data_IF_282947370088
#
_entry.id   IF_282947370088
#
_cell.length_a   1.000
_cell.length_b   1.000
_cell.length_c   1.000
_cell.angle_alpha   90.00
_cell.angle_beta   90.00
_cell.angle_gamma   90.00
#
_symmetry.space_group_name_H-M   'P 1'
#
loop_
_entity.id
_entity.type
_entity.pdbx_description
1 polymer ?
#
# COMPACT_ATOMS: atom_id res chain seq x y z
N UNK A 1 40.27 5.56 -8.39
CA UNK A 1 39.26 4.98 -8.42
C UNK A 1 37.45 4.93 -8.28
N UNK A 2 36.83 4.31 -9.15
CA UNK A 2 35.71 4.77 -9.56
C UNK A 2 35.17 5.69 -10.75
N UNK A 3 35.20 5.08 -12.14
CA UNK A 3 34.52 6.06 -12.94
C UNK A 3 32.80 5.86 -12.68
N UNK A 4 31.86 6.49 -13.09
CA UNK A 4 31.27 6.81 -13.24
C UNK A 4 29.91 6.47 -14.50
N UNK A 5 29.41 5.83 -15.22
CA UNK A 5 28.47 5.86 -16.00
C UNK A 5 27.00 4.75 -15.86
N UNK A 6 25.90 5.39 -16.58
CA UNK A 6 25.19 5.10 -16.53
C UNK A 6 24.54 4.39 -17.29
N UNK A 7 23.56 3.08 -17.30
CA UNK A 7 22.70 2.00 -17.61
C UNK A 7 21.57 3.17 -18.33
N UNK A 8 21.37 3.63 -19.37
CA UNK A 8 19.90 4.14 -19.73
C UNK A 8 19.10 2.78 -20.38
N UNK A 9 17.83 1.84 -19.72
CA UNK A 9 17.21 0.68 -20.21
C UNK A 9 16.40 1.76 -21.35
N UNK A 10 16.85 1.02 -22.89
CA UNK A 10 16.17 1.46 -24.26
C UNK A 10 15.20 -0.07 -24.57
N UNK A 11 14.31 0.05 -23.95
CA UNK A 11 12.83 -0.75 -24.76
C UNK A 11 12.88 -0.74 -26.12
N UNK A 12 13.47 -1.88 -26.82
CA UNK A 12 13.24 -1.66 -28.26
C UNK A 12 12.54 -3.50 -28.59
N UNK A 13 11.45 -3.31 -29.52
CA UNK A 13 10.41 -4.19 -29.79
C UNK A 13 11.07 -5.61 -30.30
N UNK A 14 10.32 -6.86 -30.04
CA UNK A 14 10.15 -7.64 -30.52
C UNK A 14 9.46 -7.49 -32.61
N UNK A 15 10.44 -7.69 -33.39
CA UNK A 15 9.73 -8.33 -34.65
C UNK A 15 11.29 -8.59 -35.74
N UNK A 16 11.33 -10.27 -35.97
CA UNK A 16 12.02 -10.67 -37.48
C UNK A 16 13.66 -11.63 -36.93
N UNK A 17 13.49 -12.45 -36.73
CA UNK A 17 14.41 -13.59 -37.27
C UNK A 17 13.33 -14.83 -37.42
N UNK A 18 12.95 -14.63 -38.44
CA UNK A 18 12.66 -15.69 -39.48
C UNK A 18 12.88 -15.89 -41.05
N UNK A 19 13.96 -16.81 -41.37
CA UNK A 19 14.68 -16.70 -42.68
C UNK A 19 16.08 -16.29 -42.75
N UNK A 20 16.72 -17.28 -42.81
CA UNK A 20 18.03 -17.48 -44.02
C UNK A 20 18.19 -19.25 -43.82
N UNK A 21 17.64 -19.04 -44.85
CA UNK A 21 17.62 -20.85 -45.18
C UNK A 21 17.05 -20.18 -46.64
N UNK A 22 18.23 -20.00 -47.39
CA UNK A 22 18.52 -20.23 -48.66
C UNK A 22 19.73 -19.65 -49.88
N UNK A 23 20.47 -19.72 -50.44
CA UNK A 23 21.17 -19.14 -52.14
C UNK A 23 22.49 -19.27 -51.39
N UNK A 24 23.02 -20.09 -51.21
CA UNK A 24 24.54 -19.99 -51.63
C UNK A 24 24.80 -21.10 -53.00
N UNK A 25 24.18 -20.47 -54.70
CA UNK A 25 24.37 -21.42 -55.55
C UNK A 25 25.04 -20.19 -56.40
N UNK A 26 26.47 -20.50 -56.58
CA UNK A 26 27.42 -19.75 -56.68
C UNK A 26 28.46 -20.97 -57.29
N UNK A 27 28.29 -20.84 -58.99
CA UNK A 27 29.28 -20.94 -60.04
C UNK A 27 30.27 -22.41 -60.39
N UNK A 28 30.17 -23.71 -60.49
CA UNK A 28 30.84 -24.54 -60.91
C UNK A 28 31.17 -24.34 -62.59
N UNK A 29 32.88 -24.09 -62.91
CA UNK A 29 33.05 -23.62 -64.30
C UNK A 29 33.18 -25.35 -65.04
N UNK A 30 32.60 -25.05 -66.00
CA UNK A 30 32.67 -26.20 -66.88
C UNK A 30 34.31 -26.55 -67.21
N UNK A 31 34.66 -27.89 -66.85
CA UNK A 31 35.64 -28.75 -67.39
C UNK A 31 35.01 -30.25 -67.57
N UNK A 32 35.82 -29.71 -69.05
CA UNK A 32 35.55 -31.48 -69.97
C UNK A 32 35.79 -32.27 -69.24
N UNK A 33 34.86 -33.51 -68.85
CA UNK A 33 34.49 -34.89 -68.75
C UNK A 33 35.90 -35.60 -69.77
N UNK A 34 36.64 -36.27 -69.24
CA UNK A 34 37.77 -37.46 -69.23
C UNK A 34 37.42 -38.25 -67.99
N UNK A 35 36.55 -39.82 -68.95
CA UNK A 35 36.62 -40.80 -68.37
C UNK A 35 37.44 -41.67 -68.33
N UNK A 36 38.63 -41.74 -67.11
CA UNK A 36 39.47 -42.41 -66.92
C UNK A 36 39.21 -43.23 -65.45
N UNK A 37 39.40 -44.56 -65.81
CA UNK A 37 38.46 -45.59 -64.86
C UNK A 37 39.30 -45.55 -63.18
N UNK A 38 38.44 -46.64 -62.29
CA UNK A 38 39.13 -47.13 -61.38
C UNK A 38 38.43 -45.75 -59.83
N UNK A 39 36.69 -46.42 -59.65
CA UNK A 39 36.26 -46.17 -58.33
C UNK A 39 37.68 -46.17 -56.97
N UNK A 40 37.53 -45.46 -56.80
CA UNK A 40 37.95 -45.46 -54.71
C UNK A 40 37.01 -44.39 -54.40
N UNK A 41 35.66 -44.96 -54.06
CA UNK A 41 35.07 -43.88 -53.05
C UNK A 41 35.74 -43.98 -51.88
N UNK A 42 35.97 -42.82 -51.59
CA UNK A 42 36.91 -42.30 -50.45
C UNK A 42 35.72 -42.52 -48.74
N UNK A 43 36.72 -44.36 -48.29
CA UNK A 43 35.82 -44.02 -47.31
C UNK A 43 35.85 -43.04 -46.49
N UNK A 44 35.17 -42.45 -46.05
CA UNK A 44 35.56 -41.14 -44.75
C UNK A 44 35.51 -42.06 -43.40
N UNK A 45 36.96 -41.96 -43.34
CA UNK A 45 37.45 -42.27 -42.42
C UNK A 45 36.77 -41.69 -40.93
N UNK A 46 36.40 -42.96 -40.06
CA UNK A 46 35.56 -42.73 -38.92
C UNK A 46 35.79 -41.17 -38.32
N UNK A 47 35.77 -40.49 -37.75
CA UNK A 47 36.36 -39.02 -37.11
C UNK A 47 37.34 -39.81 -36.06
N UNK A 48 38.33 -39.05 -36.08
CA UNK A 48 39.34 -39.36 -35.33
C UNK A 48 38.44 -38.92 -34.15
N UNK A 49 38.73 -40.03 -32.90
CA UNK A 49 38.75 -39.39 -31.68
C UNK A 49 38.51 -38.80 -30.62
N UNK A 50 39.73 -37.62 -31.62
CA UNK A 50 39.56 -36.12 -31.23
C UNK A 50 38.27 -35.07 -31.47
N UNK A 51 38.19 -35.45 -32.95
CA UNK A 51 36.85 -35.09 -33.53
C UNK A 51 35.62 -35.18 -33.13
N UNK A 52 35.28 -36.48 -32.51
CA UNK A 52 33.99 -37.02 -31.55
C UNK A 52 34.21 -36.77 -30.01
N UNK A 53 35.00 -35.99 -29.32
CA UNK A 53 35.68 -35.69 -28.32
C UNK A 53 34.70 -34.17 -28.28
N UNK A 54 35.25 -33.57 -29.46
CA UNK A 54 34.75 -32.10 -29.65
C UNK A 54 33.65 -32.22 -29.75
N UNK A 55 32.82 -32.75 -30.83
CA UNK A 55 31.30 -32.59 -30.92
C UNK A 55 30.44 -33.83 -29.93
N UNK A 56 30.88 -33.89 -29.09
CA UNK A 56 30.10 -34.66 -27.61
C UNK A 56 30.53 -33.56 -26.33
N UNK A 57 31.62 -32.60 -26.75
CA UNK A 57 31.77 -31.80 -25.79
C UNK A 57 30.59 -30.58 -26.14
N UNK A 58 30.70 -30.22 -27.14
CA UNK A 58 29.73 -28.83 -28.09
C UNK A 58 27.97 -29.41 -27.72
N UNK A 59 27.63 -30.89 -28.10
CA UNK A 59 26.27 -31.42 -27.75
C UNK A 59 25.98 -31.55 -26.54
N UNK A 60 27.18 -32.22 -25.50
CA UNK A 60 26.94 -31.72 -23.99
C UNK A 60 26.38 -30.18 -23.51
N UNK A 61 27.11 -29.33 -24.01
CA UNK A 61 27.08 -28.28 -23.50
C UNK A 61 25.54 -27.85 -23.85
N UNK A 62 25.49 -27.84 -25.16
CA UNK A 62 24.05 -27.65 -25.69
C UNK A 62 23.00 -28.26 -24.70
N UNK A 63 23.23 -29.58 -24.51
CA UNK A 63 22.34 -30.45 -23.88
C UNK A 63 21.80 -29.98 -21.98
N UNK A 64 23.02 -29.28 -21.69
CA UNK A 64 23.42 -28.72 -20.11
C UNK A 64 22.66 -27.26 -20.54
N UNK A 65 22.87 -26.37 -21.61
CA UNK A 65 22.14 -25.57 -21.44
C UNK A 65 20.52 -25.44 -21.48
N UNK A 66 20.39 -26.30 -22.56
CA UNK A 66 18.77 -26.40 -22.66
C UNK A 66 18.13 -26.48 -21.20
N UNK A 67 18.41 -27.61 -20.94
CA UNK A 67 18.46 -28.07 -19.38
C UNK A 67 18.51 -26.78 -18.26
N UNK A 68 19.44 -26.11 -17.99
CA UNK A 68 19.88 -24.67 -17.37
C UNK A 68 18.11 -24.10 -17.60
N UNK A 69 18.28 -23.70 -18.92
CA UNK A 69 16.77 -23.05 -19.23
C UNK A 69 15.71 -23.66 -18.82
N UNK A 70 15.40 -24.68 -19.01
CA UNK A 70 14.19 -26.08 -18.55
C UNK A 70 13.99 -25.77 -17.04
N UNK A 71 15.36 -25.77 -16.37
CA UNK A 71 15.24 -25.65 -15.08
C UNK A 71 14.83 -24.27 -14.51
N UNK A 72 15.46 -23.56 -15.29
CA UNK A 72 14.97 -21.58 -14.87
C UNK A 72 13.73 -21.16 -14.97
N UNK A 73 12.94 -21.89 -16.38
CA UNK A 73 11.79 -21.65 -16.32
C UNK A 73 10.62 -22.65 -15.51
N UNK A 74 11.13 -23.96 -15.09
CA UNK A 74 10.22 -24.37 -14.08
C UNK A 74 10.58 -23.83 -12.80
N UNK A 75 11.77 -22.93 -12.14
CA UNK A 75 12.05 -21.88 -11.01
C UNK A 75 11.17 -20.78 -10.71
N UNK A 76 11.15 -20.36 -12.07
CA UNK A 76 10.22 -19.07 -12.42
C UNK A 76 8.62 -18.94 -12.16
N UNK A 77 8.30 -20.42 -12.59
CA UNK A 77 6.51 -20.89 -12.49
C UNK A 77 6.41 -21.12 -11.53
N UNK A 78 7.37 -21.96 -10.72
CA UNK A 78 7.35 -22.20 -9.26
C UNK A 78 7.06 -21.25 -7.99
N UNK A 79 8.10 -20.22 -8.10
CA UNK A 79 8.32 -18.93 -7.45
C UNK A 79 6.27 -18.16 -7.90
N UNK A 80 6.04 -18.36 -9.19
CA UNK A 80 4.62 -17.54 -9.43
C UNK A 80 3.55 -18.23 -8.73
N UNK A 81 3.43 -19.28 -8.57
CA UNK A 81 2.60 -20.44 -8.18
C UNK A 81 2.59 -20.09 -6.68
N UNK A 82 3.83 -19.99 -6.12
CA UNK A 82 4.19 -19.77 -4.30
C UNK A 82 3.44 -18.47 -4.27
N UNK A 83 3.72 -17.60 -5.05
CA UNK A 83 3.43 -16.31 -4.53
C UNK A 83 2.18 -16.03 -4.92
N UNK A 84 1.18 -16.75 -5.80
CA UNK A 84 -0.33 -16.49 -5.51
C UNK A 84 -0.91 -17.44 -4.58
N UNK A 85 -0.44 -18.41 -4.59
CA UNK A 85 -0.24 -19.01 -2.99
C UNK A 85 -0.20 -18.76 -1.87
N UNK A 86 0.71 -18.05 -1.53
CA UNK A 86 0.73 -16.68 -0.76
C UNK A 86 -0.40 -15.85 -0.62
N UNK A 87 -0.72 -15.32 -1.36
CA UNK A 87 -1.19 -13.95 -2.01
C UNK A 87 -2.73 -14.90 -1.67
N UNK A 88 -3.05 -16.00 -1.76
CA UNK A 88 -4.33 -16.20 -1.63
C UNK A 88 -4.57 -16.78 -0.31
N UNK A 89 -3.68 -17.55 0.28
CA UNK A 89 -3.52 -18.12 2.02
C UNK A 89 -3.60 -16.79 3.28
N UNK A 90 -2.89 -15.50 2.37
CA UNK A 90 -3.19 -14.57 3.24
C UNK A 90 -4.49 -13.66 3.28
N UNK A 91 -5.28 -13.91 2.32
CA UNK A 91 -6.68 -13.50 2.08
C UNK A 91 -6.36 -12.20 1.60
N UNK A 92 -5.02 -12.03 0.81
CA UNK A 92 -5.29 -10.59 0.35
C UNK A 92 -6.17 -10.12 -0.72
N UNK A 93 -6.80 -8.85 -0.50
CA UNK A 93 -7.75 -8.28 -1.88
C UNK A 93 -7.61 -6.51 -1.72
N UNK A 94 -8.27 -6.39 -2.61
CA UNK A 94 -8.63 -4.29 -2.81
C UNK A 94 -9.96 -4.49 -2.56
N UNK A 95 -9.74 -3.29 -1.22
CA UNK A 95 -11.32 -2.55 -0.89
C UNK A 95 -10.89 -1.00 -1.50
N UNK A 96 -11.81 -0.20 -1.62
CA UNK A 96 -12.19 0.60 -1.79
C UNK A 96 -12.52 1.84 -0.67
N UNK A 97 -11.20 2.74 -0.12
CA UNK A 97 -11.23 3.70 1.29
C UNK A 97 -12.55 4.27 1.10
N UNK A 98 -13.78 4.76 2.30
CA UNK A 98 -15.03 5.15 1.87
C UNK A 98 -14.56 7.10 1.96
N UNK A 99 -15.21 7.70 1.34
CA UNK A 99 -14.81 9.06 1.17
C UNK A 99 -14.23 9.51 -0.03
N UNK A 100 -12.74 8.81 -0.08
CA UNK A 100 -11.40 9.23 -0.60
C UNK A 100 -11.55 8.23 -2.32
N UNK A 101 -12.38 7.15 -2.13
CA UNK A 101 -12.36 5.95 -3.38
C UNK A 101 -11.18 5.35 -3.55
N UNK A 102 -10.54 5.60 -2.71
CA UNK A 102 -9.09 5.14 -2.97
C UNK A 102 -8.99 3.53 -2.49
N UNK A 103 -8.11 2.68 -3.92
CA UNK A 103 -7.86 1.42 -3.85
C UNK A 103 -6.70 1.23 -3.02
N UNK A 104 -7.07 0.27 -1.88
CA UNK A 104 -5.89 -0.25 -1.04
C UNK A 104 -5.98 -1.59 -1.42
N UNK A 105 -4.84 -2.44 -0.81
CA UNK A 105 -4.35 -4.12 -0.50
C UNK A 105 -5.10 -3.91 1.15
N UNK A 106 -6.03 -4.67 1.18
CA UNK A 106 -5.81 -5.30 2.14
C UNK A 106 -5.05 -6.31 2.65
N UNK A 107 -4.13 -6.59 3.42
CA UNK A 107 -3.50 -7.77 4.00
C UNK A 107 -3.94 -8.52 5.17
N UNK A 108 -4.64 -7.77 6.19
CA UNK A 108 -4.91 -8.34 7.31
C UNK A 108 -6.69 -8.40 7.16
N UNK A 109 -6.99 -9.81 7.71
CA UNK A 109 -8.48 -10.28 7.67
C UNK A 109 -9.38 -9.25 8.90
N UNK A 110 -10.62 -9.07 9.16
CA UNK A 110 -11.06 -7.91 9.98
C UNK A 110 -11.34 -8.88 11.67
N UNK A 111 -10.88 -10.40 11.60
CA UNK A 111 -10.64 -11.37 12.51
C UNK A 111 -9.32 -10.65 13.11
N UNK A 112 -8.09 -10.50 12.27
CA UNK A 112 -7.00 -10.44 12.45
C UNK A 112 -6.88 -8.48 12.95
N UNK A 113 -7.25 -8.07 12.41
CA UNK A 113 -7.52 -6.60 13.20
C UNK A 113 -8.07 -6.54 14.66
N UNK A 114 -8.94 -7.17 14.79
CA UNK A 114 -9.36 -7.16 15.85
C UNK A 114 -8.65 -8.01 17.00
N UNK A 115 -8.36 -8.91 17.00
CA UNK A 115 -6.90 -9.61 17.85
C UNK A 115 -6.05 -9.14 18.20
N UNK A 116 -5.42 -7.91 16.93
CA UNK A 116 -4.26 -7.16 17.04
C UNK A 116 -4.50 -5.74 17.77
N UNK A 117 -6.01 -5.55 17.54
CA UNK A 117 -6.52 -4.63 18.39
C UNK A 117 -6.46 -4.69 19.96
N UNK A 118 -7.58 -5.66 20.56
CA UNK A 118 -7.67 -6.45 21.63
C UNK A 118 -6.21 -6.30 22.20
N UNK A 119 -5.31 -7.17 21.52
CA UNK A 119 -3.49 -6.92 22.17
C UNK A 119 -3.02 -6.37 22.41
N UNK A 120 -2.99 -5.17 21.36
CA UNK A 120 -2.46 -3.54 21.87
C UNK A 120 -3.40 -3.20 23.07
N UNK A 121 -4.59 -3.19 23.07
CA UNK A 121 -5.26 -2.77 24.29
C UNK A 121 -4.80 -2.72 25.55
N UNK A 122 -4.80 -4.51 26.01
CA UNK A 122 -4.13 -4.95 26.77
C UNK A 122 -2.99 -4.35 27.58
N UNK A 123 -1.98 -4.44 26.33
CA UNK A 123 -0.69 -3.95 25.99
C UNK A 123 -0.57 -2.73 26.84
N UNK A 124 -1.59 -1.41 26.00
CA UNK A 124 -1.70 -0.17 26.83
C UNK A 124 -2.18 -0.18 28.14
N UNK A 125 -3.38 -1.09 28.75
CA UNK A 125 -4.10 -0.77 29.80
C UNK A 125 -2.87 -1.38 30.50
N UNK A 126 -1.99 -1.82 30.18
CA UNK A 126 -1.00 -2.69 31.25
C UNK A 126 0.54 -1.65 31.04
N UNK A 127 0.56 -0.70 30.46
CA UNK A 127 1.62 0.34 30.11
C UNK A 127 1.19 1.66 30.69
N UNK A 128 -0.27 2.19 31.10
CA UNK A 128 -0.54 2.95 31.68
C UNK A 128 -1.41 3.02 32.59
N UNK A 129 -0.98 1.63 33.14
CA UNK A 129 -2.00 1.38 34.23
C UNK A 129 -1.86 2.56 35.55
N UNK A 130 -2.59 2.98 36.48
CA UNK A 130 -2.66 3.82 37.34
C UNK A 130 -2.15 5.27 36.37
N UNK A 131 -2.96 5.56 35.30
CA UNK A 131 -2.78 7.09 34.48
C UNK A 131 -3.77 6.90 33.50
N UNK A 132 -4.91 5.91 33.94
CA UNK A 132 -6.45 5.80 33.13
C UNK A 132 -6.98 7.01 33.71
N UNK A 133 -7.93 7.57 33.00
CA UNK A 133 -9.19 8.19 33.89
C UNK A 133 -9.61 7.25 34.18
N UNK A 134 -10.54 7.62 35.36
CA UNK A 134 -11.88 7.48 35.63
C UNK A 134 -12.87 7.14 34.49
N UNK A 135 -13.96 6.44 34.34
CA UNK A 135 -14.76 6.50 33.48
C UNK A 135 -16.33 7.75 34.02
N UNK A 136 -16.18 7.93 34.70
CA UNK A 136 -16.89 9.34 35.57
C UNK A 136 -16.20 10.69 35.54
N UNK A 137 -14.78 10.57 35.21
CA UNK A 137 -14.14 11.88 34.80
C UNK A 137 -14.52 12.94 34.02
N UNK A 138 -15.17 13.99 34.21
CA UNK A 138 -15.87 15.11 33.61
C UNK A 138 -14.50 14.92 31.88
N UNK A 139 -13.51 15.00 31.94
CA UNK A 139 -12.75 14.58 30.78
C UNK A 139 -13.23 13.50 30.14
N UNK A 140 -13.16 12.68 30.61
CA UNK A 140 -13.90 11.35 30.06
C UNK A 140 -14.99 10.98 29.52
N UNK A 141 -16.04 11.87 30.04
CA UNK A 141 -17.63 11.81 29.79
C UNK A 141 -17.75 12.90 28.70
N UNK A 142 -16.61 13.98 28.58
CA UNK A 142 -16.91 15.19 27.37
C UNK A 142 -16.00 14.04 26.27
N UNK A 143 -15.26 13.55 25.90
CA UNK A 143 -14.84 12.67 24.96
C UNK A 143 -15.55 11.54 24.38
N UNK A 144 -16.23 10.92 25.45
CA UNK A 144 -16.86 10.12 25.11
C UNK A 144 -18.40 10.44 24.15
N UNK A 145 -18.82 11.61 24.82
CA UNK A 145 -19.68 12.37 24.16
C UNK A 145 -19.57 12.59 22.96
N UNK A 146 -18.55 13.37 22.84
CA UNK A 146 -17.87 13.82 21.32
C UNK A 146 -17.40 12.74 20.30
N UNK A 147 -16.87 11.68 21.00
CA UNK A 147 -17.07 10.13 20.11
C UNK A 147 -18.72 9.49 19.57
N UNK A 148 -19.32 9.71 20.34
CA UNK A 148 -21.19 9.51 19.95
C UNK A 148 -21.44 10.12 19.44
N UNK A 149 -21.45 11.39 18.94
CA UNK A 149 -21.63 12.52 18.06
C UNK A 149 -21.24 11.81 16.64
N UNK A 150 -19.90 11.77 16.67
CA UNK A 150 -19.17 11.50 15.44
C UNK A 150 -19.50 10.15 14.83
N UNK A 151 -19.83 9.19 15.85
CA UNK A 151 -20.76 7.72 15.14
C UNK A 151 -21.59 8.31 14.91
N UNK A 152 -22.63 9.16 15.36
CA UNK A 152 -23.76 9.28 14.91
C UNK A 152 -23.78 9.92 13.61
N UNK A 153 -23.08 10.85 13.12
CA UNK A 153 -22.56 11.75 12.08
C UNK A 153 -22.32 10.51 11.04
N UNK A 154 -21.14 9.59 11.25
CA UNK A 154 -20.97 8.40 10.21
C UNK A 154 -22.28 7.72 9.82
N UNK A 155 -22.87 7.17 10.45
CA UNK A 155 -24.01 6.51 10.74
C UNK A 155 -25.24 7.18 9.81
N UNK A 156 -25.33 8.12 9.68
CA UNK A 156 -26.10 9.28 8.56
C UNK A 156 -25.74 8.94 7.39
N UNK A 157 -24.24 9.60 7.04
CA UNK A 157 -23.76 9.86 6.29
C UNK A 157 -23.93 8.39 5.27
N UNK A 158 -23.08 7.23 5.68
CA UNK A 158 -22.74 5.91 4.94
C UNK A 158 -24.18 4.85 5.51
N UNK A 159 -24.82 4.61 4.25
CA UNK A 159 -25.38 3.35 5.12
C UNK A 159 -24.71 2.26 5.57
N UNK A 160 -24.40 1.87 6.85
CA UNK A 160 -23.90 0.67 7.46
C UNK A 160 -23.62 -0.47 7.49
N UNK A 161 -24.81 -0.61 6.03
CA UNK A 161 -25.15 -1.99 5.72
C UNK A 161 -23.81 -2.27 5.21
N UNK A 162 -22.89 -1.78 4.19
CA UNK A 162 -21.62 -1.92 4.17
C UNK A 162 -20.53 -1.55 4.16
N UNK A 163 -20.88 -0.46 5.52
CA UNK A 163 -19.47 -0.24 6.64
C UNK A 163 -19.59 -1.34 7.60
N UNK A 164 -18.77 -2.17 8.00
CA UNK A 164 -19.21 -2.81 9.22
C UNK A 164 -18.60 -1.32 10.27
N UNK A 165 -19.78 -1.40 11.06
CA UNK A 165 -19.85 -1.00 12.59
C UNK A 165 -18.77 -1.78 13.20
N UNK A 166 -18.48 -2.86 13.11
CA UNK A 166 -17.26 -3.56 13.23
C UNK A 166 -15.97 -2.68 13.08
N UNK A 167 -15.61 -1.87 12.52
CA UNK A 167 -14.31 -1.00 12.45
C UNK A 167 -14.04 -0.45 13.42
N UNK A 168 -14.78 0.33 14.09
CA UNK A 168 -14.51 0.97 15.15
C UNK A 168 -14.58 -0.18 16.64
N UNK A 169 -14.98 -1.32 16.48
CA UNK A 169 -14.92 -2.35 17.58
C UNK A 169 -13.77 -3.33 17.20
N UNK A 170 -13.22 -2.97 15.66
CA UNK A 170 -11.86 -4.22 15.29
C UNK A 170 -11.21 -3.35 15.86
N UNK A 171 -10.24 -2.22 15.92
CA UNK A 171 -9.54 -1.50 16.23
C UNK A 171 -9.51 -1.47 18.07
N UNK A 172 -10.28 -2.61 18.56
CA UNK A 172 -10.40 -2.21 19.85
C UNK A 172 -11.49 -1.95 20.63
N UNK A 173 -12.46 -0.95 19.96
CA UNK A 173 -12.95 0.24 20.45
C UNK A 173 -12.48 1.42 21.27
N UNK A 174 -10.93 0.83 21.32
CA UNK A 174 -10.87 2.51 22.70
C UNK A 174 -9.92 2.86 22.02
N UNK A 175 -9.91 4.27 21.70
CA UNK A 175 -8.95 5.39 21.21
C UNK A 175 -8.88 5.70 22.65
N UNK A 176 -7.05 6.09 23.10
CA UNK A 176 -6.45 7.05 23.72
C UNK A 176 -6.26 7.77 23.50
N UNK A 177 -6.91 8.93 24.56
CA UNK A 177 -6.76 10.55 24.57
C UNK A 177 -5.99 10.66 26.14
N UNK A 178 -4.82 11.60 25.88
CA UNK A 178 -4.21 11.80 27.05
C UNK A 178 -5.25 13.00 27.56
N UNK A 179 -5.02 13.34 28.92
CA UNK A 179 -6.00 14.14 29.57
C UNK A 179 -5.60 15.58 28.89
N UNK A 180 -4.04 15.99 28.61
CA UNK A 180 -3.28 17.59 28.25
C UNK A 180 -4.34 17.99 27.11
N UNK A 181 -5.07 16.88 26.07
CA UNK A 181 -5.79 16.95 24.82
C UNK A 181 -6.79 17.73 25.46
N UNK A 182 -7.61 17.19 26.74
CA UNK A 182 -8.88 17.21 27.08
C UNK A 182 -8.98 18.77 27.78
N UNK A 183 -7.97 19.06 28.82
CA UNK A 183 -7.75 20.33 29.32
C UNK A 183 -7.96 21.90 28.79
N UNK A 184 -7.18 21.70 27.51
CA UNK A 184 -7.10 22.82 26.56
C UNK A 184 -7.50 23.30 25.31
N UNK A 185 -8.37 21.84 24.96
CA UNK A 185 -9.05 22.37 23.11
C UNK A 185 -10.78 22.48 23.48
N UNK A 186 -10.84 22.76 22.96
CA UNK A 186 -12.75 23.51 22.52
C UNK A 186 -13.32 22.19 22.68
N UNK A 187 -14.66 21.79 21.82
CA UNK A 187 -15.20 20.91 21.54
C UNK A 187 -15.07 20.29 20.53
N UNK A 188 -14.55 21.21 19.39
CA UNK A 188 -14.28 20.92 17.69
C UNK A 188 -12.77 20.29 17.75
N UNK A 189 -12.43 21.29 18.47
CA UNK A 189 -10.24 20.97 18.83
C UNK A 189 -10.07 19.75 19.67
N UNK A 190 -11.17 18.80 20.12
CA UNK A 190 -11.32 17.18 20.85
C UNK A 190 -11.95 16.69 20.07
N UNK A 191 -12.98 17.02 18.69
CA UNK A 191 -13.35 16.58 17.94
C UNK A 191 -12.41 16.28 16.68
N UNK A 192 -11.60 17.60 16.59
CA UNK A 192 -10.62 17.11 15.26
C UNK A 192 -9.83 16.11 15.70
N UNK A 193 -9.29 15.64 16.90
CA UNK A 193 -8.25 14.60 17.53
C UNK A 193 -9.26 13.15 17.35
N UNK A 194 -10.46 13.25 17.47
CA UNK A 194 -10.99 12.18 17.99
C UNK A 194 -11.67 11.68 16.36
N UNK A 195 -12.02 12.53 15.64
CA UNK A 195 -12.36 12.00 14.00
C UNK A 195 -11.35 11.77 13.10
N UNK A 196 -10.18 12.26 13.52
CA UNK A 196 -8.98 11.65 12.74
C UNK A 196 -8.76 10.03 13.34
N UNK A 197 -8.64 9.90 14.77
CA UNK A 197 -8.42 8.54 15.26
C UNK A 197 -9.65 7.57 14.44
N UNK A 198 -10.67 7.82 14.36
CA UNK A 198 -11.78 7.39 13.68
C UNK A 198 -11.97 6.91 12.29
N UNK A 199 -10.97 8.03 11.47
CA UNK A 199 -10.92 8.16 10.18
C UNK A 199 -9.88 6.67 9.64
N UNK A 200 -8.59 6.91 10.66
CA UNK A 200 -7.82 5.47 10.87
C UNK A 200 -8.41 4.35 10.54
N UNK A 201 -9.61 4.35 10.86
CA UNK A 201 -10.59 3.11 11.34
C UNK A 201 -11.44 2.49 10.42
N UNK A 202 -12.25 3.95 10.04
CA UNK A 202 -12.92 4.00 8.75
C UNK A 202 -12.25 3.50 7.29
N UNK A 203 -11.02 3.81 7.18
CA UNK A 203 -10.32 3.57 6.58
C UNK A 203 -9.67 2.58 6.18
N UNK A 204 -9.70 2.38 7.37
CA UNK A 204 -8.52 0.28 7.18
C UNK A 204 -7.29 0.80 7.31
N UNK A 205 -6.69 1.78 7.36
CA UNK A 205 -5.14 1.62 7.19
C UNK A 205 -4.32 0.73 8.23
N UNK A 206 -4.71 0.02 9.32
CA UNK A 206 -4.27 -0.71 9.62
C UNK A 206 -4.21 -2.16 8.94
N UNK A 207 -5.52 -1.97 7.88
CA UNK A 207 -5.06 -3.42 7.71
C UNK A 207 -4.45 -3.73 6.33
N UNK A 208 -3.40 -2.38 5.44
CA UNK A 208 -2.87 -2.86 4.75
C UNK A 208 -1.45 -2.79 4.86
N UNK A 209 -0.84 -3.09 6.15
CA UNK A 209 0.36 -3.45 6.54
C UNK A 209 0.26 -3.81 8.26
N UNK A 210 0.62 -4.57 8.32
CA UNK A 210 0.38 -5.19 10.00
C UNK A 210 1.85 -4.85 10.75
N UNK A 211 2.69 -4.03 10.21
CA UNK A 211 4.16 -3.44 10.63
C UNK A 211 3.10 -2.02 11.35
N UNK A 212 2.42 -2.72 12.46
CA UNK A 212 2.25 -1.61 13.77
C UNK A 212 2.84 0.23 13.56
N UNK A 213 2.02 0.53 13.29
CA UNK A 213 1.89 2.65 13.50
C UNK A 213 3.11 3.02 12.15
N UNK A 214 3.28 2.10 10.91
CA UNK A 214 3.93 2.85 9.80
C UNK A 214 2.52 4.42 9.12
N UNK A 215 2.39 5.97 10.05
CA UNK A 215 1.77 5.90 9.35
C UNK A 215 2.45 6.76 7.89
N UNK A 216 2.16 6.60 6.63
CA UNK A 216 2.60 6.75 5.94
C UNK A 216 1.98 8.71 5.84
N UNK A 217 2.67 9.63 4.91
CA UNK A 217 2.21 10.85 4.87
C UNK A 217 0.70 11.05 4.05
N UNK A 218 0.65 10.14 3.24
CA UNK A 218 -0.63 9.99 2.57
C UNK A 218 -1.55 9.42 3.19
N UNK A 219 -1.68 8.82 3.87
CA UNK A 219 -2.51 8.01 4.96
C UNK A 219 -2.88 9.05 6.05
N UNK A 220 -2.01 9.87 6.55
CA UNK A 220 -2.30 10.94 7.91
C UNK A 220 -3.09 11.95 6.91
N UNK A 221 -2.92 12.30 5.59
CA UNK A 221 -3.58 13.34 5.11
C UNK A 221 -4.95 13.37 4.71
N UNK A 222 -5.14 11.75 4.68
CA UNK A 222 -6.12 10.84 4.18
C UNK A 222 -6.96 10.93 5.43
N UNK A 223 -6.46 10.54 6.23
CA UNK A 223 -6.95 10.59 7.88
C UNK A 223 -7.69 11.97 8.39
N UNK A 224 -7.09 12.76 7.83
CA UNK A 224 -7.38 14.13 8.08
C UNK A 224 -8.57 14.49 7.22
N UNK A 225 -8.39 14.23 5.84
CA UNK A 225 -9.34 14.52 5.27
C UNK A 225 -10.58 13.91 5.44
N UNK A 226 -10.96 12.86 5.81
CA UNK A 226 -12.04 11.87 6.38
C UNK A 226 -12.28 12.17 7.51
N UNK A 227 -11.71 12.28 8.90
CA UNK A 227 -11.60 13.38 9.78
C UNK A 227 -12.17 14.86 9.92
N UNK A 228 -12.17 15.66 8.94
CA UNK A 228 -13.08 16.78 8.50
C UNK A 228 -13.81 16.61 7.94
N UNK A 229 -14.15 15.53 7.66
CA UNK A 229 -15.89 15.21 7.12
C UNK A 229 -16.92 14.60 7.89
N UNK A 230 -15.98 13.93 8.63
CA UNK A 230 -16.51 13.15 10.04
C UNK A 230 -16.93 14.31 10.75
N UNK A 231 -16.00 14.89 11.46
CA UNK A 231 -16.57 16.41 11.87
C UNK A 231 -18.02 17.11 11.38
N UNK A 232 -17.92 17.44 10.35
CA UNK A 232 -19.15 18.42 9.92
C UNK A 232 -19.93 17.47 10.02
N UNK A 233 -20.48 16.23 9.29
CA UNK A 233 -21.53 15.20 9.43
C UNK A 233 -22.19 15.12 10.98
N UNK A 234 -20.90 15.38 12.00
CA UNK A 234 -21.32 15.37 13.62
C UNK A 234 -21.66 16.71 13.82
N UNK A 235 -22.13 17.78 13.16
CA UNK A 235 -22.06 18.98 13.17
C UNK A 235 -21.46 19.80 13.72
N UNK A 236 -19.43 19.75 13.73
CA UNK A 236 -18.98 20.54 14.52
C UNK A 236 -18.33 21.27 12.76
N UNK A 237 -17.77 22.51 13.11
CA UNK A 237 -17.58 23.45 12.71
C UNK A 237 -15.98 23.07 12.24
N UNK A 238 -16.11 22.88 10.59
CA UNK A 238 -14.95 22.24 9.94
C UNK A 238 -13.62 23.07 10.16
N UNK A 239 -13.59 24.19 10.00
CA UNK A 239 -12.54 25.40 9.99
C UNK A 239 -11.95 25.20 11.45
N UNK A 240 -12.58 24.61 12.39
CA UNK A 240 -11.69 23.84 13.84
C UNK A 240 -10.60 23.41 13.64
N UNK A 241 -10.73 21.93 12.51
CA UNK A 241 -9.44 21.54 12.26
C UNK A 241 -8.33 22.20 11.82
N UNK A 242 -8.63 23.30 10.98
CA UNK A 242 -7.61 24.01 10.40
C UNK A 242 -6.81 24.62 11.63
N UNK A 243 -7.67 25.05 12.33
CA UNK A 243 -7.09 26.31 13.38
C UNK A 243 -6.30 25.41 14.44
N UNK A 244 -7.03 24.21 14.96
CA UNK A 244 -6.51 23.02 15.87
C UNK A 244 -4.99 22.92 15.15
N UNK A 245 -4.51 22.65 13.87
CA UNK A 245 -3.44 22.37 13.49
C UNK A 245 -2.16 23.63 13.64
N UNK A 246 -2.57 24.38 13.21
CA UNK A 246 -2.10 25.78 13.33
C UNK A 246 -1.39 26.17 14.69
N UNK A 247 -2.54 26.53 15.64
CA UNK A 247 -2.35 26.25 17.33
C UNK A 247 -1.53 25.15 17.64
N UNK A 248 -1.36 23.81 17.40
CA UNK A 248 -0.85 22.80 17.42
C UNK A 248 0.83 23.23 17.14
N UNK A 249 1.08 23.40 15.79
CA UNK A 249 2.29 23.83 15.56
C UNK A 249 2.94 24.94 16.39
N UNK A 250 2.34 25.96 16.39
CA UNK A 250 2.99 26.60 17.66
C UNK A 250 3.19 26.52 18.97
N UNK A 251 2.65 25.20 19.33
CA UNK A 251 2.58 24.80 20.84
C UNK A 251 3.71 24.03 20.93
N UNK A 252 4.00 23.45 20.18
CA UNK A 252 5.05 22.37 20.14
C UNK A 252 6.29 21.57 19.45
N UNK A 253 7.02 23.34 18.68
CA UNK A 253 7.69 23.70 17.86
C UNK A 253 8.65 21.85 17.25
N UNK A 254 9.32 21.13 18.53
CA UNK A 254 10.19 19.89 17.64
C UNK A 254 9.08 19.15 17.46
N UNK A 255 7.85 18.97 17.68
CA UNK A 255 6.96 17.51 17.30
C UNK A 255 6.32 18.01 15.96
N UNK A 256 6.06 19.56 16.08
CA UNK A 256 5.19 20.28 14.68
C UNK A 256 6.30 19.82 13.11
N UNK A 257 7.35 19.75 13.28
CA UNK A 257 7.88 19.59 12.34
C UNK A 257 7.52 18.19 10.92
N UNK A 258 7.20 17.41 11.83
CA UNK A 258 6.72 15.95 11.14
C UNK A 258 7.93 14.94 11.04
N UNK A 259 7.84 14.16 10.83
CA UNK A 259 9.52 12.91 10.31
C UNK A 259 8.83 12.07 9.39
N UNK A 260 9.18 11.07 8.76
CA UNK A 260 9.11 10.28 7.71
C UNK A 260 7.25 9.61 7.57
N UNK A 261 7.08 9.60 8.61
CA UNK A 261 5.81 8.94 9.23
C UNK A 261 4.72 10.07 8.84
N UNK A 262 4.64 10.91 9.77
CA UNK A 262 3.96 12.11 9.98
C UNK A 262 4.26 13.57 9.58
N UNK A 263 3.16 13.74 8.47
CA UNK A 263 3.45 15.28 7.71
C UNK A 263 3.48 16.46 9.23
N UNK A 264 4.15 17.25 8.75
CA UNK A 264 4.23 18.63 9.57
C UNK A 264 3.01 19.57 9.94
N UNK A 265 2.46 19.58 11.47
CA UNK A 265 1.83 20.50 11.23
C UNK A 265 0.95 21.27 10.73
N UNK A 266 2.02 22.56 10.24
CA UNK A 266 1.71 23.17 9.04
C UNK A 266 1.15 22.67 7.57
N UNK A 267 1.79 21.55 7.07
CA UNK A 267 1.54 20.52 6.05
C UNK A 267 -0.13 20.12 6.37
N UNK A 268 -0.42 19.28 7.67
CA UNK A 268 -1.37 18.92 7.57
C UNK A 268 -2.77 20.31 7.92
N UNK A 269 -2.34 21.45 8.35
CA UNK A 269 -3.61 22.81 7.93
C UNK A 269 -3.87 23.05 6.64
N UNK A 270 -2.36 23.19 6.17
CA UNK A 270 -2.20 24.06 4.87
C UNK A 270 -2.94 22.94 3.65
N UNK A 271 -2.96 21.39 3.88
CA UNK A 271 -3.56 20.75 3.17
C UNK A 271 -5.82 20.52 3.06
N UNK A 272 -5.91 21.16 4.69
CA UNK A 272 -7.16 20.82 5.16
C UNK A 272 -7.61 22.38 4.84
N UNK A 273 -6.86 23.30 4.30
CA UNK A 273 -7.29 24.96 4.01
C UNK A 273 -7.50 24.85 2.92
N UNK A 274 -7.28 23.83 2.18
CA UNK A 274 -7.69 23.79 0.46
C UNK A 274 -8.94 23.65 0.30
N UNK A 275 -9.00 24.76 -0.81
CA UNK A 275 -10.91 25.24 -1.43
C UNK A 275 -11.51 24.04 -1.27
N UNK A 276 -11.31 22.94 -2.11
CA UNK A 276 -11.69 21.92 -2.64
C UNK A 276 -12.35 20.63 -1.32
N UNK A 277 -11.08 20.75 -0.24
CA UNK A 277 -11.17 19.88 0.61
C UNK A 277 -12.19 20.24 1.79
N UNK A 278 -11.96 21.83 2.17
CA UNK A 278 -12.75 22.35 2.37
C UNK A 278 -14.82 22.64 2.53
N UNK A 279 -14.64 23.09 1.22
CA UNK A 279 -15.65 23.09 0.85
C UNK A 279 -17.35 22.41 0.65
N UNK A 280 -15.89 20.87 0.37
CA UNK A 280 -17.11 19.35 0.64
C UNK A 280 -17.17 19.35 2.51
N UNK A 281 -16.68 19.48 3.25
CA UNK A 281 -16.76 19.83 4.39
C UNK A 281 -18.00 20.59 5.15
N UNK A 282 -17.67 21.95 4.57
CA UNK A 282 -18.71 23.01 4.54
C UNK A 282 -19.99 22.63 4.14
N UNK A 283 -20.43 21.82 3.27
CA UNK A 283 -21.24 21.68 2.41
C UNK A 283 -22.41 20.44 3.28
N UNK A 284 -21.22 19.62 3.91
CA UNK A 284 -21.90 18.55 4.72
C UNK A 284 -22.51 19.79 6.38
N UNK A 285 -21.60 20.10 6.86
CA UNK A 285 -21.99 20.81 7.89
C UNK A 285 -23.11 21.71 7.89
N UNK A 286 -23.73 22.19 6.75
CA UNK A 286 -24.56 23.28 6.53
C UNK A 286 -25.73 22.40 6.60
N UNK A 287 -25.94 21.10 6.23
CA UNK A 287 -26.67 20.36 5.54
C UNK A 287 -27.38 19.37 7.15
N UNK A 288 -26.26 19.29 8.10
CA UNK A 288 -26.61 18.76 9.16
C UNK A 288 -26.77 19.94 10.05
N UNK A 289 -26.27 21.14 10.42
CA UNK A 289 -26.63 22.28 11.29
C UNK A 289 -28.07 22.16 12.03
N UNK A 290 -29.05 22.51 11.08
CA UNK A 290 -30.35 22.81 11.21
C UNK A 290 -31.38 21.55 12.54
N UNK A 291 -30.55 20.32 12.13
CA UNK A 291 -30.53 19.26 12.77
C UNK A 291 -30.27 18.93 14.36
N UNK A 292 -29.33 19.96 15.04
CA UNK A 292 -28.84 19.85 15.93
C UNK A 292 -29.38 20.96 16.34
N UNK A 293 -30.01 20.63 18.15
CA UNK A 293 -30.07 21.90 18.88
C UNK A 293 -28.97 22.69 19.37
N UNK A 294 -28.67 23.88 19.34
CA UNK A 294 -27.27 24.36 19.27
C UNK A 294 -27.44 24.56 21.19
N UNK A 295 -26.25 24.14 21.14
CA UNK A 295 -25.87 24.02 22.99
C UNK A 295 -24.89 25.42 22.87
#
# INVERSE_FOLDING_TARGET
MSWYRRAKLGITSFHNLTNSTAQLHRKIPNSSFQLYGNTIVPTCKPPTTSFQRYYNVERNQDIRAKRLYQLSVLAIIGAGLWAGFVFFRLGVHIENVPYTNRKHIVVCSPMQEKLLANSWLEESKTKYKGKLLDEKDPHSVRAKLILKNIIEGLEREVKLDELPIHALAMAGGTIFIFRGTLEGLTDGGVATVIAHEVAHVVARHMAEFPHLLVSSHKRELEADYIGLLLMASAGYKPRIAVEFWKIASLSNPDISKGDLNHPSFEERANFLAQAHVMEQALTIYEEVRPHRPVN
#
